data_IF_700523767246
#
_entry.id   IF_700523767246
#
_cell.length_a   1.000
_cell.length_b   1.000
_cell.length_c   1.000
_cell.angle_alpha   90.00
_cell.angle_beta   90.00
_cell.angle_gamma   90.00
#
_symmetry.space_group_name_H-M   'P 1'
#
loop_
_entity.id
_entity.type
_entity.pdbx_description
1 polymer ?
#
# COMPACT_ATOMS: atom_id res chain seq x y z
N UNK A 1 -5.33 10.83 -9.10
CA UNK A 1 -5.20 9.95 -7.98
C UNK A 1 -3.78 9.45 -7.43
N UNK A 2 -3.79 8.91 -5.96
CA UNK A 2 -2.59 8.46 -6.11
C UNK A 2 -3.02 6.89 -4.92
N UNK A 3 -2.39 5.80 -5.29
CA UNK A 3 -2.24 4.85 -4.86
C UNK A 3 -0.90 4.25 -3.93
N UNK A 4 -1.05 4.75 -2.75
CA UNK A 4 -0.18 4.62 -1.78
C UNK A 4 -0.29 3.18 -0.92
N UNK A 5 1.08 1.99 -1.25
CA UNK A 5 1.33 1.21 -0.66
C UNK A 5 2.30 0.85 -0.41
N UNK A 6 2.45 0.13 1.37
CA UNK A 6 3.43 -0.59 1.46
C UNK A 6 4.04 -1.71 1.39
N UNK A 7 5.08 -2.06 0.58
CA UNK A 7 5.77 -3.23 0.40
C UNK A 7 7.20 -4.20 0.83
N UNK A 8 6.55 -5.46 0.73
CA UNK A 8 8.22 -6.28 1.08
C UNK A 8 8.32 -7.11 -0.16
N UNK A 9 9.16 -7.55 -0.81
CA UNK A 9 9.26 -8.32 -2.01
C UNK A 9 9.19 -9.66 -1.24
N UNK A 10 9.91 -10.31 -0.06
CA UNK A 10 9.50 -11.84 0.06
C UNK A 10 8.58 -11.71 0.64
N UNK A 11 7.53 -10.98 0.61
CA UNK A 11 6.39 -11.54 1.25
C UNK A 11 5.44 -12.08 -0.30
N UNK A 12 5.16 -12.91 0.15
CA UNK A 12 4.28 -13.64 -1.44
C UNK A 12 3.05 -13.32 -1.94
N UNK A 13 2.93 -12.10 -1.12
CA UNK A 13 1.91 -11.56 -2.05
C UNK A 13 2.50 -10.48 -2.83
N UNK A 14 3.75 -10.39 -2.87
CA UNK A 14 4.49 -9.14 -3.61
C UNK A 14 3.97 -9.87 -5.34
N UNK A 15 4.18 -11.56 -5.34
CA UNK A 15 4.53 -11.44 -7.09
C UNK A 15 2.72 -11.68 -7.20
N UNK A 16 1.76 -11.35 -6.58
CA UNK A 16 0.57 -11.20 -7.26
C UNK A 16 0.39 -9.31 -7.19
N UNK A 17 0.11 -8.88 -5.53
CA UNK A 17 -0.12 -7.12 -5.99
C UNK A 17 0.81 -6.47 -6.64
N UNK A 18 2.05 -6.48 -7.17
CA UNK A 18 3.09 -6.06 -7.82
C UNK A 18 2.87 -5.71 -9.12
N UNK A 19 2.47 -6.89 -9.78
CA UNK A 19 2.36 -6.74 -11.39
C UNK A 19 0.79 -6.10 -11.59
N UNK A 20 -0.72 -6.52 -10.38
CA UNK A 20 -1.83 -5.78 -10.53
C UNK A 20 -1.98 -4.71 -10.47
N UNK A 21 -0.52 -4.25 -9.60
CA UNK A 21 -0.76 -2.84 -9.34
C UNK A 21 -0.42 -2.14 -11.09
N UNK A 22 0.99 -3.09 -11.34
CA UNK A 22 1.51 -2.18 -12.50
C UNK A 22 0.53 -1.84 -13.88
N UNK A 23 -0.50 -2.64 -14.26
CA UNK A 23 -1.40 -3.01 -14.87
C UNK A 23 -2.52 -1.81 -14.30
N UNK A 24 -2.56 -1.15 -13.01
CA UNK A 24 -3.89 -0.35 -13.10
C UNK A 24 -2.75 0.88 -13.20
N UNK A 25 -1.60 1.28 -13.26
CA UNK A 25 -0.76 2.11 -13.46
C UNK A 25 -0.63 2.52 -14.90
N UNK A 26 -0.23 0.90 -15.82
CA UNK A 26 -0.74 1.65 -17.02
C UNK A 26 -1.94 1.47 -17.98
N UNK A 27 -3.02 1.82 -17.06
CA UNK A 27 -4.31 1.52 -17.59
C UNK A 27 -4.66 2.90 -16.86
N UNK A 28 -4.37 3.15 -16.21
CA UNK A 28 -5.21 5.12 -15.61
C UNK A 28 -3.83 6.08 -15.65
N UNK A 29 -2.85 5.64 -15.66
CA UNK A 29 -1.26 7.08 -15.37
C UNK A 29 -1.17 7.32 -16.40
N UNK A 30 -1.57 7.20 -17.99
CA UNK A 30 -1.16 7.73 -19.17
C UNK A 30 -0.93 9.02 -19.21
N UNK A 31 -2.38 9.60 -18.57
CA UNK A 31 -2.35 11.02 -18.57
C UNK A 31 -1.55 11.61 -17.12
N UNK A 32 -1.16 11.37 -16.51
CA UNK A 32 -0.64 11.53 -15.28
C UNK A 32 -2.02 11.98 -14.15
N UNK A 33 -3.40 11.06 -14.55
CA UNK A 33 -4.41 10.41 -13.83
C UNK A 33 -4.47 10.03 -12.41
N UNK A 34 -3.64 8.97 -12.56
CA UNK A 34 -3.19 7.98 -11.20
C UNK A 34 -1.89 8.05 -11.18
N UNK A 35 -1.65 7.48 -9.91
CA UNK A 35 0.15 6.75 -10.04
C UNK A 35 0.23 6.00 -8.50
N UNK A 36 0.91 4.87 -9.13
CA UNK A 36 1.32 4.22 -7.58
C UNK A 36 2.75 4.54 -6.99
N UNK A 37 2.64 4.77 -5.48
CA UNK A 37 3.85 4.90 -5.12
C UNK A 37 3.91 3.69 -4.31
N UNK A 38 5.38 2.82 -4.39
CA UNK A 38 5.16 1.86 -3.82
C UNK A 38 6.45 2.37 -2.63
N UNK A 39 6.20 1.93 -1.12
CA UNK A 39 7.37 2.45 0.12
C UNK A 39 7.62 0.72 0.88
N UNK A 40 8.61 0.50 0.69
CA UNK A 40 8.86 -0.02 1.06
C UNK A 40 9.29 -0.31 2.71
N UNK A 41 9.72 -1.40 3.32
CA UNK A 41 9.73 -0.85 5.54
C UNK A 41 10.58 -2.22 5.63
N UNK A 42 11.48 -2.12 6.23
CA UNK A 42 12.27 -3.51 7.09
C UNK A 42 11.53 -3.73 8.37
N UNK A 43 10.22 -2.80 8.90
CA UNK A 43 8.89 -3.16 9.84
C UNK A 43 8.35 -4.38 9.91
N UNK A 44 8.32 -5.40 10.63
CA UNK A 44 7.83 -6.43 10.31
C UNK A 44 8.62 -7.47 10.49
N UNK A 45 8.22 -8.60 9.08
CA UNK A 45 9.15 -9.98 9.00
C UNK A 45 10.41 -8.99 8.25
N UNK A 46 11.25 -9.92 8.09
CA UNK A 46 12.77 -9.64 7.85
C UNK A 46 12.55 -8.97 5.83
N UNK A 47 13.11 -7.19 5.85
CA UNK A 47 13.40 -7.02 4.35
C UNK A 47 14.95 -6.92 4.64
N UNK A 48 16.32 -7.53 4.60
CA UNK A 48 17.43 -7.89 4.30
C UNK A 48 17.74 -6.34 3.49
N UNK A 49 17.42 -6.32 2.25
CA UNK A 49 17.89 -5.36 1.19
C UNK A 49 17.45 -4.28 1.82
N UNK A 50 19.06 -3.24 1.18
CA UNK A 50 18.59 -1.57 1.06
C UNK A 50 17.66 -1.05 0.22
N UNK A 51 17.31 0.03 0.14
CA UNK A 51 17.09 0.59 -0.62
C UNK A 51 17.29 0.61 -2.28
N UNK A 52 18.72 0.58 -2.53
CA UNK A 52 19.16 0.57 -3.70
C UNK A 52 18.91 -0.70 -4.88
N UNK A 53 19.47 -1.71 -3.67
CA UNK A 53 18.59 -3.18 -3.66
C UNK A 53 17.97 -3.72 -4.26
N UNK A 54 16.75 -2.94 -3.63
CA UNK A 54 14.94 -3.59 -3.84
C UNK A 54 15.12 -2.38 -4.99
N UNK A 55 15.09 -1.02 -5.24
CA UNK A 55 15.09 -0.23 -6.33
C UNK A 55 15.54 -1.44 -7.91
N UNK A 56 16.64 -1.84 -7.39
CA UNK A 56 17.30 -2.53 -8.96
C UNK A 56 16.53 -4.13 -9.28
N UNK A 57 16.38 -4.74 -7.80
CA UNK A 57 15.36 -6.13 -7.88
C UNK A 57 13.74 -5.54 -8.86
N UNK A 58 13.24 -4.82 -7.82
CA UNK A 58 11.81 -3.81 -8.78
C UNK A 58 11.90 -3.66 -9.79
N UNK A 59 12.96 -2.95 -10.68
CA UNK A 59 13.25 -2.62 -11.90
C UNK A 59 13.41 -4.18 -13.03
N UNK A 60 14.31 -4.90 -12.36
CA UNK A 60 14.70 -5.85 -13.51
C UNK A 60 13.41 -6.63 -13.24
N UNK A 61 12.78 -7.56 -12.37
CA UNK A 61 11.57 -8.45 -11.89
C UNK A 61 10.32 -7.73 -12.57
N UNK A 62 9.79 -6.34 -12.34
CA UNK A 62 8.70 -5.87 -12.68
C UNK A 62 8.40 -4.64 -13.55
N UNK A 63 9.94 -4.19 -14.07
CA UNK A 63 10.12 -2.95 -14.68
C UNK A 63 9.89 -1.98 -14.70
N UNK A 64 10.17 -1.16 -12.76
CA UNK A 64 9.59 -0.55 -12.09
C UNK A 64 10.72 0.69 -12.55
N UNK A 65 9.90 1.92 -12.91
CA UNK A 65 10.61 3.00 -13.62
C UNK A 65 10.61 3.21 -15.36
N UNK A 66 9.84 2.15 -15.74
CA UNK A 66 9.66 2.41 -16.75
C UNK A 66 8.50 2.97 -17.16
N UNK A 67 7.82 2.40 -16.24
CA UNK A 67 6.38 3.05 -16.60
C UNK A 67 6.43 4.75 -15.30
N UNK A 68 5.67 5.48 -16.23
CA UNK A 68 5.76 6.84 -15.58
C UNK A 68 4.73 7.14 -14.47
N UNK A 69 3.78 5.92 -13.99
CA UNK A 69 3.00 6.23 -13.09
C UNK A 69 3.23 4.99 -12.32
N UNK A 70 4.68 4.82 -12.00
CA UNK A 70 5.31 3.36 -11.12
C UNK A 70 6.30 4.03 -10.52
N UNK A 71 6.26 4.43 -8.76
CA UNK A 71 7.46 4.87 -8.09
C UNK A 71 7.59 4.64 -6.66
N UNK A 72 8.28 4.41 -6.94
CA UNK A 72 9.35 3.59 -5.23
C UNK A 72 10.01 4.69 -4.88
N UNK A 73 9.76 4.43 -3.34
CA UNK A 73 10.43 5.54 -3.09
C UNK A 73 11.57 4.59 -1.66
N UNK A 74 12.81 5.30 -1.17
CA UNK A 74 13.36 4.65 -0.09
C UNK A 74 12.78 3.59 1.34
N UNK A 75 13.43 3.14 1.52
CA UNK A 75 12.61 2.26 2.50
C UNK A 75 12.40 3.30 4.12
N UNK A 76 10.75 2.93 4.72
CA UNK A 76 10.31 3.93 5.24
C UNK A 76 10.14 2.84 6.57
N UNK A 77 10.56 3.88 7.60
CA UNK A 77 9.45 3.62 8.76
C UNK A 77 8.39 3.74 8.78
N UNK A 78 7.15 2.71 8.76
CA UNK A 78 5.40 3.22 8.88
C UNK A 78 5.25 3.56 10.47
N UNK A 79 5.66 2.88 11.44
CA UNK A 79 5.10 3.20 13.19
C UNK A 79 5.88 3.45 13.97
N UNK A 80 5.98 3.74 14.88
CA UNK A 80 6.50 4.29 16.19
C UNK A 80 7.17 5.51 15.92
N UNK A 81 7.85 6.18 17.37
CA UNK A 81 8.48 7.68 16.91
C UNK A 81 9.90 7.98 15.84
N UNK A 82 9.83 6.95 14.80
CA UNK A 82 10.92 7.03 13.72
C UNK A 82 9.93 6.80 12.20
N UNK A 83 8.20 6.97 12.51
CA UNK A 83 7.66 6.72 11.79
C UNK A 83 8.00 8.08 10.82
N UNK A 84 7.96 7.82 8.91
CA UNK A 84 7.61 8.84 8.29
C UNK A 84 6.24 9.70 8.05
N UNK A 85 6.68 11.05 7.96
CA UNK A 85 5.69 12.15 8.51
C UNK A 85 4.10 11.50 7.02
N UNK A 86 4.53 11.39 5.88
CA UNK A 86 3.73 10.80 5.13
C UNK A 86 2.74 9.46 5.65
N UNK A 87 3.64 8.66 6.77
CA UNK A 87 2.20 7.57 7.10
C UNK A 87 1.66 7.85 8.53
N UNK A 88 2.44 8.69 8.95
CA UNK A 88 1.92 9.11 10.22
C UNK A 88 0.77 9.72 9.89
N UNK A 89 0.95 10.67 8.66
CA UNK A 89 -0.70 10.93 8.13
C UNK A 89 -1.70 10.23 7.73
N UNK A 90 -1.60 9.09 6.80
CA UNK A 90 -2.33 8.19 6.67
C UNK A 90 -2.77 7.59 7.77
N UNK A 91 -2.18 6.74 8.73
CA UNK A 91 -2.34 6.70 10.44
C UNK A 91 -3.62 7.67 11.14
N UNK A 92 -3.42 8.74 11.09
CA UNK A 92 -4.49 9.56 11.75
C UNK A 92 -5.99 9.79 10.54
N UNK A 93 -5.58 9.55 9.46
CA UNK A 93 -6.89 10.28 8.29
C UNK A 93 -7.25 8.84 7.76
N UNK A 94 -6.77 7.93 7.62
CA UNK A 94 -7.51 6.65 6.62
C UNK A 94 -7.52 5.27 7.94
N UNK A 95 -8.22 5.45 8.40
CA UNK A 95 -8.23 4.05 9.31
C UNK A 95 -9.30 3.23 9.04
N UNK A 96 -8.78 1.90 9.53
CA UNK A 96 -9.89 0.18 9.07
C UNK A 96 -11.25 0.64 9.26
N UNK A 97 -12.21 -0.38 8.63
CA UNK A 97 -13.31 -0.14 9.39
C UNK A 97 -14.05 -0.39 10.59
N UNK A 98 -12.94 -0.96 11.62
CA UNK A 98 -12.59 -0.96 12.75
C UNK A 98 -12.16 0.35 13.91
N UNK A 99 -11.78 1.58 13.10
CA UNK A 99 -12.01 2.70 13.62
C UNK A 99 -9.75 2.19 13.81
N UNK A 100 -9.35 1.59 13.38
CA UNK A 100 -7.60 1.39 13.90
C UNK A 100 -6.99 2.43 12.95
N UNK A 101 -6.03 3.27 13.36
CA UNK A 101 -5.07 3.58 12.90
C UNK A 101 -3.96 2.92 12.38
N UNK A 102 -3.23 2.46 13.64
CA UNK A 102 -2.39 1.49 12.90
C UNK A 102 -2.01 0.40 11.86
N UNK A 103 -1.00 0.79 10.95
CA UNK A 103 -0.69 -0.06 9.99
C UNK A 103 -0.45 -1.78 10.26
N UNK A 104 -0.64 -2.82 9.86
CA UNK A 104 -0.90 -4.32 10.66
C UNK A 104 -0.16 -5.26 9.85
N UNK A 105 0.55 -4.69 8.34
CA UNK A 105 0.68 -5.94 7.97
C UNK A 105 1.47 -5.30 6.45
N UNK A 106 1.80 -6.11 5.83
CA UNK A 106 2.69 -5.67 4.49
C UNK A 106 1.55 -5.06 3.14
N UNK A 107 1.30 -4.79 2.26
CA UNK A 107 0.37 -4.84 1.12
C UNK A 107 -0.98 -3.94 1.46
N UNK A 108 -0.41 -3.36 2.85
CA UNK A 108 -2.02 -2.11 3.22
C UNK A 108 -1.82 -1.09 1.45
N UNK A 109 -3.08 -0.50 1.05
CA UNK A 109 -3.36 0.43 0.27
C UNK A 109 -4.01 1.39 0.30
N UNK A 110 -3.46 2.68 0.37
CA UNK A 110 -4.30 4.07 0.58
C UNK A 110 -4.91 4.50 -0.38
N UNK A 111 -6.05 4.81 -1.11
CA UNK A 111 -6.27 5.41 -1.99
C UNK A 111 -6.35 7.16 -1.45
N UNK A 112 -5.69 7.87 -2.32
CA UNK A 112 -5.48 9.41 -1.91
C UNK A 112 -6.08 10.40 -3.21
N UNK A 113 -6.94 10.91 -2.69
CA UNK A 113 -7.55 12.14 -4.18
C UNK A 113 -6.20 12.63 -3.91
N UNK A 114 -6.06 12.78 -5.32
CA UNK A 114 -4.70 13.70 -5.81
C UNK A 114 -5.19 15.05 -5.83
N UNK A 115 -6.44 15.85 -5.77
CA UNK A 115 -6.70 16.70 -5.95
C UNK A 115 -6.95 17.59 -4.22
N UNK A 116 -7.16 17.26 -3.43
CA UNK A 116 -7.39 17.34 -1.99
C UNK A 116 -6.42 16.81 -1.36
N UNK A 117 -5.39 15.97 -1.94
CA UNK A 117 -4.58 15.21 -0.72
C UNK A 117 -5.17 14.30 0.44
N UNK A 118 -6.04 13.60 0.11
CA UNK A 118 -7.18 13.16 1.17
C UNK A 118 -6.50 11.84 1.20
N UNK A 119 -7.01 11.20 2.21
CA UNK A 119 -6.87 9.65 1.76
C UNK A 119 -8.42 8.89 1.92
N UNK A 120 -8.79 8.49 0.84
CA UNK A 120 -10.38 8.31 1.01
C UNK A 120 -10.57 7.15 1.10
N UNK A 121 -10.14 5.48 1.26
CA UNK A 121 -9.88 4.23 1.40
C UNK A 121 -8.84 3.70 1.47
N UNK A 122 -9.08 2.85 2.64
CA UNK A 122 -7.95 1.64 2.90
C UNK A 122 -8.34 0.46 2.76
N UNK A 123 -7.60 -0.16 2.03
CA UNK A 123 -7.68 -1.70 1.87
C UNK A 123 -6.43 -2.56 2.31
N UNK A 124 -7.05 -3.53 2.88
CA UNK A 124 -6.60 -4.68 3.74
C UNK A 124 -5.67 -5.44 2.81
N UNK A 125 -4.19 -5.90 3.22
CA UNK A 125 -3.17 -6.64 2.44
C UNK A 125 -3.31 -7.56 1.13
N UNK A 126 -4.82 -8.81 1.87
CA UNK A 126 -4.99 -9.31 0.73
C UNK A 126 -6.36 -8.81 -0.47
N UNK A 127 -6.76 -7.68 -0.28
CA UNK A 127 -7.11 -7.07 -1.10
C UNK A 127 -6.79 -7.01 -2.54
N UNK A 128 -7.85 -7.36 -3.54
CA UNK A 128 -6.75 -7.14 -5.01
C UNK A 128 -6.70 -5.90 -5.64
N UNK A 129 -5.86 -5.23 -5.78
CA UNK A 129 -5.77 -4.38 -6.67
C UNK A 129 -6.95 -3.73 -7.97
N UNK A 130 -7.05 -4.92 -8.34
CA UNK A 130 -8.36 -4.95 -9.33
C UNK A 130 -9.60 -4.84 -8.54
N UNK A 131 -9.69 -5.07 -7.50
CA UNK A 131 -11.25 -4.99 -6.89
C UNK A 131 -11.10 -3.31 -6.15
N UNK A 132 -10.14 -2.14 -6.67
CA UNK A 132 -9.87 -0.73 -6.43
C UNK A 132 -10.43 -0.61 -7.77
N UNK A 133 -10.53 -1.04 -8.63
CA UNK A 133 -10.92 -0.26 -10.43
C UNK A 133 -11.71 0.79 -10.55
N UNK A 134 -12.96 0.38 -9.96
CA UNK A 134 -14.23 1.29 -9.55
C UNK A 134 -13.95 2.24 -8.94
N UNK A 135 -13.05 2.61 -7.76
CA UNK A 135 -12.65 3.31 -6.81
C UNK A 135 -11.57 4.65 -7.08
N UNK A 136 -10.63 3.90 -8.13
CA UNK A 136 -9.81 4.76 -9.17
C UNK A 136 -10.36 5.21 -9.88
N UNK A 137 -11.04 5.12 -10.52
CA UNK A 137 -12.44 5.66 -11.79
C UNK A 137 -12.85 6.41 -11.60
N UNK A 138 -13.70 5.97 -10.36
CA UNK A 138 -14.21 7.34 -10.10
C UNK A 138 -13.56 8.56 -9.04
N UNK A 139 -12.02 8.40 -8.53
CA UNK A 139 -11.73 9.86 -8.34
C UNK A 139 -11.06 10.04 -9.74
N UNK A 140 -10.30 9.18 -10.69
CA UNK A 140 -10.20 10.36 -12.15
C UNK A 140 -11.13 11.05 -12.59
N UNK A 141 -12.39 10.34 -12.36
CA UNK A 141 -13.89 10.87 -13.13
C UNK A 141 -14.44 12.15 -12.10
N UNK A 142 -13.29 13.06 -10.78
CA UNK A 142 -14.10 13.42 -10.10
C UNK A 142 -15.25 13.63 -9.60
N UNK A 143 -15.94 12.03 -9.03
CA UNK A 143 -17.09 11.37 -8.83
C UNK A 143 -16.56 11.23 -6.90
N UNK A 144 -17.97 10.98 -6.73
CA UNK A 144 -17.67 9.90 -4.94
C UNK A 144 -17.33 8.77 -5.18
N UNK A 145 -17.09 8.40 -4.49
CA UNK A 145 -16.45 6.86 -4.40
C UNK A 145 -18.01 6.03 -4.40
N UNK A 146 -17.74 4.65 -5.05
CA UNK A 146 -19.09 3.64 -4.87
C UNK A 146 -18.99 3.22 -3.62
N UNK A 147 -19.86 2.54 -3.10
CA UNK A 147 -20.00 1.96 -2.37
C UNK A 147 -18.78 0.57 -2.34
N UNK A 148 -18.32 0.06 -1.17
CA UNK A 148 -16.94 -0.80 -1.23
C UNK A 148 -17.51 -2.04 -1.93
N UNK A 149 -16.83 -2.85 -2.21
CA UNK A 149 -16.29 -4.02 -2.82
C UNK A 149 -17.41 -5.24 -2.08
N UNK A 150 -17.90 -5.81 -2.84
CA UNK A 150 -18.85 -6.74 -1.66
C UNK A 150 -17.97 -7.64 -0.35
N UNK A 151 -16.96 -7.86 -0.88
CA UNK A 151 -15.99 -8.87 0.00
C UNK A 151 -15.08 -7.95 0.67
N UNK A 152 -14.77 -6.18 0.57
CA UNK A 152 -14.34 -5.52 1.42
C UNK A 152 -14.18 -5.53 2.90
N UNK A 153 -15.00 -5.98 3.70
CA UNK A 153 -15.99 -6.34 4.97
C UNK A 153 -15.07 -7.33 5.03
N UNK A 154 -15.40 -8.28 4.60
CA UNK A 154 -14.82 -9.81 4.65
C UNK A 154 -13.26 -9.52 4.66
N UNK A 155 -12.46 -10.04 3.59
CA UNK A 155 -11.67 -9.18 3.76
C UNK A 155 -10.18 -8.49 4.82
N UNK A 156 -11.48 -7.02 5.55
CA UNK A 156 -10.79 -6.37 6.36
C UNK A 156 -10.95 -7.46 7.83
N UNK A 157 -12.14 -8.27 7.94
CA UNK A 157 -11.97 -9.35 9.35
C UNK A 157 -11.06 -10.10 9.30
N UNK A 158 -10.69 -10.97 7.99
CA UNK A 158 -9.78 -11.55 7.62
C UNK A 158 -8.42 -11.18 7.63
N UNK A 159 -8.18 -9.93 7.06
CA UNK A 159 -6.88 -9.14 7.70
C UNK A 159 -6.61 -9.08 9.10
N UNK A 160 -7.62 -8.58 10.29
CA UNK A 160 -7.47 -8.36 11.38
C UNK A 160 -7.24 -9.57 12.14
N UNK A 161 -7.44 -10.88 11.57
CA UNK A 161 -7.27 -12.06 12.26
C UNK A 161 -5.58 -12.62 11.87
N UNK A 162 -5.13 -12.07 10.74
CA UNK A 162 -3.78 -12.35 10.24
C UNK A 162 -2.94 -11.41 11.03
N UNK A 163 -3.49 -10.37 11.23
CA UNK A 163 -2.51 -9.27 12.21
C UNK A 163 -2.20 -10.03 13.27
N UNK A 164 -3.12 -10.56 14.14
CA UNK A 164 -2.35 -11.49 15.03
C UNK A 164 -1.58 -12.60 15.42
N UNK A 165 -1.72 -13.36 14.33
CA UNK A 165 -0.65 -14.50 13.98
C UNK A 165 -0.34 -14.76 12.62
N UNK A 166 -0.28 -14.13 11.39
CA UNK A 166 0.36 -13.97 10.28
C UNK A 166 1.92 -13.87 10.43
N UNK A 167 3.15 -14.99 10.35
CA UNK A 167 4.38 -14.28 9.85
C UNK A 167 4.92 -12.77 9.48
N UNK A 168 3.89 -12.35 8.38
CA UNK A 168 4.03 -11.09 8.07
C UNK A 168 3.41 -9.75 8.86
N UNK A 169 3.08 -10.44 9.93
CA UNK A 169 2.24 -8.82 10.74
C UNK A 169 2.96 -8.34 11.61
N UNK A 170 2.62 -7.08 11.38
CA UNK A 170 3.71 -5.95 12.13
C UNK A 170 3.19 -6.32 13.92
N UNK A 171 4.42 -6.79 14.35
CA UNK A 171 4.54 -6.79 15.67
C UNK A 171 5.07 -5.89 16.60
N UNK A 172 5.41 -5.29 18.08
CA UNK A 172 6.39 -4.19 18.93
C UNK A 172 7.38 -5.46 18.92
N UNK A 173 8.43 -4.76 18.82
CA UNK A 173 9.56 -5.17 18.78
C UNK A 173 10.53 -6.34 17.78
N UNK A 174 9.98 -6.03 16.53
CA UNK A 174 10.60 -7.06 15.30
C UNK A 174 10.83 -5.92 14.47
N UNK A 175 12.13 -6.30 14.13
CA UNK A 175 12.85 -5.29 13.13
C UNK A 175 12.67 -3.77 13.43
N UNK A 176 13.52 -2.92 13.71
CA UNK A 176 13.65 -1.71 14.84
C UNK A 176 12.13 -0.65 14.83
N UNK A 177 11.21 -1.06 15.64
CA UNK A 177 10.96 -0.47 16.59
C UNK A 177 11.23 -0.35 17.70
N UNK A 178 11.68 1.02 17.50
CA UNK A 178 12.17 2.02 18.51
C UNK A 178 10.61 2.56 19.11
N UNK A 179 10.60 2.42 20.73
CA UNK A 179 9.01 2.70 21.26
C UNK A 179 9.15 4.39 21.34
#
# INVERSE_FOLDING_TARGET
>A
AILVVNIKQDDPLARKNIPEMITLAAKYGKNGDFAVVAVPTDQGYYEPDTSALIRLKMDREYGYGINPATHLTDKMNLLGTGAHPLMRWIEGTCRTPAGLGKIQGNFEKFLVDGSTGKAIRRYPRKYSPYDMQDDIKAIIDGKPLPPAGSNYLEEWRAAAEDAKQDTYRFQKGLNVFDQ
#
